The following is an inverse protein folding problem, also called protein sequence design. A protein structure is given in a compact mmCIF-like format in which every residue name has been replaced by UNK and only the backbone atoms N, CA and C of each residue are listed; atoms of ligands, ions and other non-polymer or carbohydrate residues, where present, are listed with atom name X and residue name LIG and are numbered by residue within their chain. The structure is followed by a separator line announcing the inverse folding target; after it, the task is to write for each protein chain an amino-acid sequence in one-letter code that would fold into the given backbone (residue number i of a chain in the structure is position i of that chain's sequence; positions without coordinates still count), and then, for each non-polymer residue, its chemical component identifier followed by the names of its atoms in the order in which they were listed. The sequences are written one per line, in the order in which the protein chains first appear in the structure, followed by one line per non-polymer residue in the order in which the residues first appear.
data_IF_742670472337
#
_entry.id   IF_742670472337
#
_cell.length_a   1.000
_cell.length_b   1.000
_cell.length_c   1.000
_cell.angle_alpha   90.00
_cell.angle_beta   90.00
_cell.angle_gamma   90.00
#
_symmetry.space_group_name_H-M   'P 1'
#
loop_
_entity.id
_entity.type
_entity.pdbx_description
1 polymer ?
#
# COMPACT_ATOMS: atom_id res chain seq x y z
N UNK A 1 -11.94 12.90 -15.40
CA UNK A 1 -12.11 12.13 -13.80
C UNK A 1 -13.23 11.14 -14.09
N UNK A 2 -12.37 9.57 -13.29
CA UNK A 2 -13.33 9.20 -13.80
C UNK A 2 -14.41 8.97 -13.16
N UNK A 3 -15.70 8.11 -13.51
CA UNK A 3 -17.12 7.88 -12.62
C UNK A 3 -17.10 7.42 -11.29
N UNK A 4 -17.94 7.69 -10.45
CA UNK A 4 -17.54 6.31 -9.10
C UNK A 4 -19.24 5.98 -8.95
N UNK A 5 -19.65 5.15 -9.88
CA UNK A 5 -21.04 4.56 -9.75
C UNK A 5 -21.02 3.86 -8.23
N UNK A 6 -20.24 3.38 -7.96
CA UNK A 6 -20.35 2.44 -7.29
C UNK A 6 -19.18 2.86 -5.63
N UNK A 7 -19.47 4.09 -5.74
CA UNK A 7 -18.45 4.81 -4.65
C UNK A 7 -19.04 4.63 -3.56
N UNK A 8 -20.54 4.59 -3.31
CA UNK A 8 -21.50 4.33 -2.42
C UNK A 8 -21.15 3.23 -1.07
N UNK A 9 -20.63 2.15 -1.77
CA UNK A 9 -20.45 0.97 -1.02
C UNK A 9 -19.27 0.92 -0.60
N UNK A 10 -18.60 0.98 -1.59
CA UNK A 10 -16.95 1.29 -1.32
C UNK A 10 -16.12 2.72 -1.41
N UNK A 11 -16.49 4.01 -1.11
CA UNK A 11 -16.30 4.71 -1.41
C UNK A 11 -14.73 5.25 -1.03
N UNK A 12 -14.54 4.79 -0.12
CA UNK A 12 -13.04 4.68 0.66
C UNK A 12 -11.88 4.26 0.06
N UNK A 13 -12.44 2.96 -0.50
CA UNK A 13 -11.31 2.10 -1.44
C UNK A 13 -11.01 2.83 -2.76
N UNK A 14 -12.13 3.00 -3.43
CA UNK A 14 -12.11 3.33 -4.79
C UNK A 14 -12.12 4.82 -5.11
N UNK A 15 -11.95 5.65 -3.94
CA UNK A 15 -11.47 6.83 -3.99
C UNK A 15 -10.34 7.07 -4.80
N UNK A 16 -8.85 6.43 -4.62
CA UNK A 16 -7.86 6.16 -4.89
C UNK A 16 -7.69 4.94 -5.96
N UNK A 17 -8.14 4.16 -5.62
CA UNK A 17 -7.74 2.67 -6.70
C UNK A 17 -8.66 1.73 -6.55
N UNK A 18 -8.96 0.95 -7.79
CA UNK A 18 -10.15 0.02 -7.70
C UNK A 18 -8.98 -1.32 -8.28
N UNK A 19 -9.89 -2.60 -7.72
CA UNK A 19 -9.36 -3.76 -8.44
C UNK A 19 -10.69 -4.42 -9.24
N UNK A 20 -9.86 -4.51 -10.48
CA UNK A 20 -11.03 -5.11 -11.42
C UNK A 20 -10.91 -6.39 -11.54
N UNK A 21 -11.60 -7.21 -11.32
CA UNK A 21 -11.68 -8.85 -11.45
C UNK A 21 -12.62 -9.18 -12.68
N UNK A 22 -11.65 -10.42 -13.44
CA UNK A 22 -11.64 -10.59 -15.16
C UNK A 22 -11.34 -12.08 -14.84
N UNK A 23 -10.66 -12.44 -16.26
CA UNK A 23 -10.74 -13.98 -16.50
C UNK A 23 -10.34 -13.77 -17.98
N UNK A 24 -9.39 -14.48 -18.35
CA UNK A 24 -8.40 -14.83 -19.51
C UNK A 24 -9.14 -16.50 -19.77
N UNK A 25 -10.02 -17.02 -19.96
CA UNK A 25 -9.96 -18.47 -20.64
C UNK A 25 -10.11 -19.21 -18.77
N UNK A 26 -9.22 -19.72 -18.37
CA UNK A 26 -9.70 -20.22 -17.04
C UNK A 26 -8.48 -19.56 -15.70
N UNK A 27 -7.95 -18.50 -16.77
CA UNK A 27 -7.36 -17.70 -15.74
C UNK A 27 -7.35 -16.18 -15.40
N UNK A 28 -7.49 -16.08 -13.81
CA UNK A 28 -7.93 -15.22 -13.29
C UNK A 28 -7.15 -14.19 -13.60
N UNK A 29 -7.84 -12.81 -14.25
CA UNK A 29 -6.89 -11.47 -13.85
C UNK A 29 -7.47 -10.52 -13.45
N UNK A 30 -6.52 -10.15 -12.67
CA UNK A 30 -6.85 -8.57 -12.02
C UNK A 30 -6.09 -7.87 -12.12
N UNK A 31 -6.86 -6.96 -12.70
CA UNK A 31 -6.24 -5.21 -12.63
C UNK A 31 -6.94 -4.07 -11.62
N UNK A 32 -5.25 -3.84 -12.17
CA UNK A 32 -5.22 -2.39 -10.52
C UNK A 32 -5.29 -1.14 -11.42
N UNK A 33 -6.43 -0.50 -11.05
CA UNK A 33 -6.62 1.28 -11.61
C UNK A 33 -6.61 2.02 -10.93
N UNK A 34 -5.24 3.07 -10.92
CA UNK A 34 -5.95 4.36 -9.94
C UNK A 34 -4.52 3.88 -9.27
N UNK A 35 -4.59 4.56 -8.09
CA UNK A 35 -3.38 4.84 -7.17
C UNK A 35 -2.44 5.85 -6.80
N UNK A 36 -2.01 5.69 -6.01
CA UNK A 36 -1.34 6.63 -5.31
C UNK A 36 0.22 6.77 -4.52
N UNK A 37 1.02 7.43 -5.30
CA UNK A 37 2.25 6.81 -4.23
C UNK A 37 2.48 6.66 -2.87
N UNK A 38 1.36 7.13 -2.39
CA UNK A 38 1.42 7.47 -0.73
C UNK A 38 0.74 6.41 -0.09
N UNK A 39 0.38 5.84 -1.32
CA UNK A 39 -0.92 4.21 -0.40
C UNK A 39 -0.02 3.42 -1.17
N UNK A 40 0.98 3.38 -1.88
CA UNK A 40 1.47 1.69 -2.76
C UNK A 40 1.83 0.46 -1.60
N UNK A 41 1.81 1.17 -0.33
CA UNK A 41 1.97 -0.11 0.72
C UNK A 41 0.80 -0.72 0.73
N UNK A 42 -0.10 -0.36 0.92
CA UNK A 42 -1.75 -0.68 1.77
C UNK A 42 -2.12 -1.13 0.29
N UNK A 43 -1.93 -0.71 -0.81
CA UNK A 43 -2.79 -0.87 -2.22
C UNK A 43 -2.10 -2.11 -2.50
N UNK A 44 -0.65 -2.81 -2.28
CA UNK A 44 0.15 -4.04 -2.56
C UNK A 44 -0.21 -4.97 -1.54
N UNK A 45 -0.45 -4.82 -0.41
CA UNK A 45 -1.28 -5.58 0.43
C UNK A 45 -2.79 -5.76 -0.13
N UNK A 46 -3.72 -5.17 -0.31
CA UNK A 46 -4.95 -5.05 -0.55
C UNK A 46 -4.88 -6.23 -1.77
N UNK A 47 -3.76 -5.92 -2.80
CA UNK A 47 -3.63 -6.44 -4.29
C UNK A 47 -3.11 -8.04 -3.86
N UNK A 48 -2.65 -8.28 -2.95
CA UNK A 48 -2.00 -9.71 -2.69
C UNK A 48 -2.70 -10.46 -1.86
N UNK A 49 -4.00 -9.68 -0.68
CA UNK A 49 -4.71 -10.38 -0.23
C UNK A 49 -5.57 -10.59 -1.63
N UNK A 50 -6.40 -10.61 -2.43
CA UNK A 50 -7.43 -10.80 -3.68
C UNK A 50 -6.47 -11.43 -4.32
N UNK A 51 -5.40 -11.76 -4.55
CA UNK A 51 -4.27 -12.99 -5.29
C UNK A 51 -4.59 -13.93 -4.68
N UNK A 52 -4.25 -14.07 -3.07
CA UNK A 52 -4.11 -15.18 -2.16
C UNK A 52 -5.19 -15.91 -2.41
N UNK A 53 -6.27 -14.77 -2.01
CA UNK A 53 -7.44 -15.31 -2.21
C UNK A 53 -8.22 -16.61 -3.41
N UNK A 54 -7.72 -15.57 -4.26
CA UNK A 54 -7.77 -16.53 -5.59
C UNK A 54 -7.47 -18.37 -5.25
N UNK A 55 -5.90 -17.76 -4.98
CA UNK A 55 -5.27 -19.85 -4.77
C UNK A 55 -5.64 -19.87 -3.53
N UNK A 56 -6.48 -19.79 -2.68
CA UNK A 56 -7.06 -20.05 -1.93
C UNK A 56 -6.19 -20.52 -0.44
N UNK A 57 -5.35 -19.33 -0.40
CA UNK A 57 -4.11 -19.07 0.49
C UNK A 57 -4.47 -17.87 1.21
N UNK A 58 -4.24 -17.25 2.23
CA UNK A 58 -4.01 -16.62 2.93
C UNK A 58 -2.61 -16.09 3.68
N UNK A 59 -2.30 -14.73 3.30
CA UNK A 59 -1.30 -13.88 4.07
C UNK A 59 -0.95 -14.39 5.88
N UNK A 60 0.38 -14.57 6.01
CA UNK A 60 0.87 -14.56 7.17
C UNK A 60 1.40 -13.62 8.05
N UNK A 61 1.44 -12.90 6.82
CA UNK A 61 2.62 -11.73 7.60
C UNK A 61 1.90 -10.43 7.08
N UNK A 62 2.35 -9.21 7.12
CA UNK A 62 1.84 -7.81 6.66
C UNK A 62 3.02 -6.81 6.71
N UNK A 63 3.32 -5.99 5.50
CA UNK A 63 4.46 -5.39 5.55
C UNK A 63 3.87 -3.65 6.48
N UNK A 64 2.52 -3.75 7.29
CA UNK A 64 2.70 -2.50 7.69
C UNK A 64 3.46 -2.56 9.05
N UNK A 65 4.27 -0.91 9.03
CA UNK A 65 4.94 -0.99 10.31
C UNK A 65 6.43 -1.51 10.01
N UNK A 66 6.68 -2.16 8.88
CA UNK A 66 7.61 -2.45 8.49
C UNK A 66 8.83 -1.81 7.95
N UNK A 67 9.95 -1.29 8.45
CA UNK A 67 10.83 -0.39 8.53
C UNK A 67 11.53 -0.32 6.91
N UNK A 68 11.50 0.87 6.33
CA UNK A 68 12.07 1.39 5.32
C UNK A 68 13.37 1.14 5.34
N UNK A 69 14.49 1.22 4.13
CA UNK A 69 15.58 1.29 4.18
C UNK A 69 15.81 2.67 4.59
N UNK A 70 17.00 2.58 5.29
CA UNK A 70 17.09 3.92 6.15
C UNK A 70 16.44 4.32 7.45
N UNK A 71 15.80 3.64 7.79
CA UNK A 71 14.55 3.83 8.59
C UNK A 71 15.19 3.26 10.26
N UNK A 72 15.76 1.96 10.00
CA UNK A 72 16.12 1.47 11.32
C UNK A 72 17.10 2.40 11.65
N UNK A 73 17.13 2.91 13.30
CA UNK A 73 17.47 4.02 14.04
C UNK A 73 17.31 5.60 13.83
N UNK A 74 16.24 5.91 12.78
CA UNK A 74 16.44 6.87 12.75
C UNK A 74 15.63 7.43 13.61
N UNK A 75 15.87 8.90 13.95
CA UNK A 75 15.55 9.56 15.31
C UNK A 75 13.64 9.50 15.38
N UNK A 76 13.38 9.59 15.95
CA UNK A 76 11.84 9.79 16.25
C UNK A 76 10.97 10.58 16.95
N UNK A 77 11.66 11.42 17.79
CA UNK A 77 11.35 13.02 18.40
C UNK A 77 12.62 13.75 18.08
N UNK A 78 11.89 14.90 18.07
CA UNK A 78 12.35 16.47 17.51
C UNK A 78 14.07 16.59 18.23
N UNK A 79 13.91 16.14 19.54
CA UNK A 79 15.31 16.03 20.57
C UNK A 79 16.34 15.39 19.66
N UNK A 80 15.81 14.41 19.10
CA UNK A 80 16.48 12.78 18.75
C UNK A 80 17.35 13.92 17.06
N UNK A 81 16.21 13.86 16.67
CA UNK A 81 16.47 14.64 15.40
C UNK A 81 17.35 15.94 15.15
N UNK A 82 16.93 16.89 15.94
CA UNK A 82 17.83 17.66 16.17
C UNK A 82 19.24 17.09 16.37
N UNK A 83 19.72 16.30 17.37
CA UNK A 83 20.61 15.80 17.61
C UNK A 83 21.67 14.84 16.67
N UNK A 84 20.51 14.87 16.11
CA UNK A 84 20.94 13.82 14.57
C UNK A 84 21.80 14.76 13.77
N UNK A 85 20.69 15.50 13.30
CA UNK A 85 21.42 16.49 12.32
C UNK A 85 22.60 17.36 12.45
N UNK A 86 22.87 17.40 13.98
CA UNK A 86 24.35 18.01 14.15
C UNK A 86 25.03 17.28 14.26
N UNK A 87 25.00 15.72 14.78
CA UNK A 87 26.09 15.42 14.55
C UNK A 87 26.33 14.65 13.11
N UNK A 88 25.44 14.57 12.09
CA UNK A 88 25.89 14.47 10.79
C UNK A 88 26.14 15.15 9.62
N UNK A 89 26.24 16.79 10.39
CA UNK A 89 26.80 17.94 9.75
C UNK A 89 25.56 18.49 9.31
N UNK A 90 24.39 17.64 9.23
CA UNK A 90 23.04 18.63 8.09
C UNK A 90 22.60 19.94 8.45
N UNK A 91 22.98 20.61 9.08
CA UNK A 91 22.93 22.25 9.62
C UNK A 91 23.98 23.28 9.14
#
# INVERSE_FOLDING_TARGET
PLPRQDADSTGQISRDYRIEKGARGDVPVLSLVGGKWTTFRALGEHLANEVMGLIGRSRTVSTDGRLIGGAVGYPTTDAEREAWLREHGAV
#
